data_IF_566720469930
#
_entry.id   IF_566720469930
#
_cell.length_a   1.000
_cell.length_b   1.000
_cell.length_c   1.000
_cell.angle_alpha   90.00
_cell.angle_beta   90.00
_cell.angle_gamma   90.00
#
_symmetry.space_group_name_H-M   'P 1'
#
loop_
_entity.id
_entity.type
_entity.pdbx_description
1 polymer ?
#
# COMPACT_ATOMS: atom_id res chain seq x y z
N UNK A 1 15.73 18.10 -26.89
CA UNK A 1 16.45 16.55 -26.98
C UNK A 1 16.84 16.21 -25.72
N UNK A 2 16.61 16.95 -24.73
CA UNK A 2 17.10 16.98 -23.00
C UNK A 2 16.20 15.63 -22.54
N UNK A 3 15.32 15.92 -22.63
CA UNK A 3 13.70 14.91 -22.40
C UNK A 3 13.97 13.50 -22.77
N UNK A 4 14.76 13.25 -23.72
CA UNK A 4 15.00 11.67 -24.34
C UNK A 4 15.84 11.15 -23.61
N UNK A 5 16.97 11.67 -23.82
CA UNK A 5 18.06 11.17 -22.71
C UNK A 5 17.85 10.48 -21.40
N UNK A 6 17.37 11.77 -20.32
CA UNK A 6 16.60 12.00 -19.09
C UNK A 6 15.81 10.26 -19.13
N UNK A 7 14.93 9.94 -20.01
CA UNK A 7 14.20 8.81 -20.01
C UNK A 7 14.66 7.42 -20.11
N UNK A 8 15.75 7.77 -21.22
CA UNK A 8 15.98 6.70 -21.66
C UNK A 8 17.41 6.40 -20.35
N UNK A 9 18.16 7.36 -19.78
CA UNK A 9 18.86 7.03 -18.20
C UNK A 9 17.95 6.35 -17.82
N UNK A 10 16.67 7.40 -17.03
CA UNK A 10 15.84 6.52 -16.05
C UNK A 10 14.81 5.34 -15.94
N UNK A 11 15.42 4.93 -17.56
CA UNK A 11 14.78 3.16 -17.93
C UNK A 11 16.12 2.61 -17.61
N UNK A 12 16.93 2.46 -17.78
CA UNK A 12 18.21 1.96 -17.60
C UNK A 12 18.27 1.86 -16.37
N UNK A 13 18.10 2.51 -15.20
CA UNK A 13 18.63 2.70 -13.70
C UNK A 13 17.36 1.96 -13.10
N UNK A 14 16.14 2.35 -13.81
CA UNK A 14 15.00 1.29 -12.93
C UNK A 14 14.70 0.14 -13.20
N UNK A 15 15.19 -0.73 -14.40
CA UNK A 15 15.05 -1.99 -14.16
C UNK A 15 16.23 -2.43 -13.01
N UNK A 16 17.40 -2.12 -13.03
CA UNK A 16 18.49 -2.42 -12.04
C UNK A 16 17.90 -2.64 -10.77
N UNK A 17 17.29 -1.27 -10.31
CA UNK A 17 17.27 -0.94 -8.83
C UNK A 17 15.45 -2.01 -8.76
N UNK A 18 14.66 -2.06 -9.76
CA UNK A 18 12.75 -2.73 -9.33
C UNK A 18 13.41 -4.13 -9.04
N UNK A 19 14.61 -4.72 -9.60
CA UNK A 19 14.98 -6.20 -10.01
C UNK A 19 15.86 -6.07 -8.23
N UNK A 20 16.33 -4.91 -7.65
CA UNK A 20 17.04 -5.46 -6.25
C UNK A 20 15.93 -4.92 -5.32
N UNK A 21 15.24 -4.89 -5.38
CA UNK A 21 14.12 -4.82 -4.53
C UNK A 21 13.31 -6.26 -4.01
N UNK A 22 13.26 -6.53 -2.81
CA UNK A 22 12.61 -7.46 -2.03
C UNK A 22 10.95 -7.43 -2.15
N UNK A 23 11.17 -8.26 -3.45
CA UNK A 23 9.62 -8.70 -4.35
C UNK A 23 8.43 -9.48 -3.49
N UNK A 24 9.59 -10.80 -2.83
CA UNK A 24 9.10 -11.85 -2.38
C UNK A 24 7.86 -11.83 -1.35
N UNK A 25 8.23 -11.04 -0.07
CA UNK A 25 6.80 -10.66 0.73
C UNK A 25 6.08 -9.49 -0.07
N UNK A 26 6.21 -8.77 -0.74
CA UNK A 26 5.44 -8.03 -1.70
C UNK A 26 4.15 -9.07 -2.23
N UNK A 27 4.60 -9.95 -3.58
CA UNK A 27 3.81 -10.76 -4.24
C UNK A 27 2.86 -12.02 -3.13
N UNK A 28 3.47 -12.50 -2.09
CA UNK A 28 3.14 -13.35 -1.38
C UNK A 28 2.16 -12.81 -0.55
N UNK A 29 2.11 -11.30 -0.11
CA UNK A 29 0.71 -10.66 0.24
C UNK A 29 -0.08 -10.26 -1.08
N UNK A 30 0.10 -9.83 -1.91
CA UNK A 30 -0.69 -10.24 -3.30
C UNK A 30 -1.71 -11.35 -3.51
N UNK A 31 -0.65 -12.41 -3.38
CA UNK A 31 -1.15 -13.99 -3.90
C UNK A 31 -2.03 -14.57 -2.86
N UNK A 32 -1.89 -14.19 -1.33
CA UNK A 32 -2.36 -14.42 -0.21
C UNK A 32 -4.02 -13.82 -0.45
N UNK A 33 -3.68 -12.19 -0.64
CA UNK A 33 -5.13 -11.78 -0.52
C UNK A 33 -6.16 -11.74 -1.65
N UNK A 34 -4.84 -12.36 -3.06
CA UNK A 34 -6.16 -12.30 -4.06
C UNK A 34 -6.98 -13.47 -3.80
N UNK A 35 -6.42 -14.99 -2.88
CA UNK A 35 -7.21 -16.27 -2.85
C UNK A 35 -7.56 -15.76 -1.81
N UNK A 36 -7.52 -15.28 -0.64
CA UNK A 36 -9.00 -14.75 0.22
C UNK A 36 -10.18 -14.55 -0.77
N UNK A 37 -10.17 -13.55 -2.01
CA UNK A 37 -11.05 -13.80 -2.83
C UNK A 37 -11.63 -14.46 -3.63
N UNK A 38 -11.04 -15.65 -4.16
CA UNK A 38 -10.64 -16.62 -5.35
C UNK A 38 -10.92 -17.75 -4.81
N UNK A 39 -10.64 -18.30 -3.67
CA UNK A 39 -10.54 -19.75 -3.23
C UNK A 39 -11.72 -19.87 -2.52
N UNK A 40 -12.50 -19.20 -1.81
CA UNK A 40 -13.97 -20.00 -0.83
C UNK A 40 -14.71 -19.62 -2.73
N UNK A 41 -14.66 -18.74 -3.13
CA UNK A 41 -15.88 -19.39 -4.52
C UNK A 41 -15.70 -20.28 -5.10
N UNK A 42 -14.00 -21.32 -5.17
CA UNK A 42 -14.00 -22.50 -5.62
C UNK A 42 -14.44 -23.55 -5.16
N UNK A 43 -14.21 -23.43 -3.86
CA UNK A 43 -14.37 -24.40 -2.40
C UNK A 43 -16.06 -24.51 -2.17
N UNK A 44 -16.68 -23.29 -2.33
CA UNK A 44 -17.84 -23.38 -1.64
C UNK A 44 -19.15 -22.56 -2.29
N UNK A 45 -18.60 -22.40 -3.76
CA UNK A 45 -19.65 -21.74 -4.57
C UNK A 45 -19.84 -19.90 -4.45
N UNK A 46 -20.41 -19.45 -5.63
CA UNK A 46 -20.97 -18.06 -5.28
C UNK A 46 -20.90 -17.67 -3.80
N UNK A 47 -20.52 -16.63 -3.21
CA UNK A 47 -20.46 -16.03 -1.64
C UNK A 47 -21.27 -14.79 -1.53
N UNK A 48 -22.18 -14.43 -0.39
CA UNK A 48 -22.65 -13.43 -0.71
C UNK A 48 -22.42 -12.16 -0.60
N UNK A 49 -22.38 -10.85 -1.03
CA UNK A 49 -21.90 -9.42 -1.23
C UNK A 49 -21.39 -9.11 -0.34
N UNK A 50 -21.82 -9.04 1.03
CA UNK A 50 -21.01 -8.46 2.03
C UNK A 50 -19.70 -9.15 2.60
N UNK A 51 -20.14 -10.68 2.84
CA UNK A 51 -18.86 -11.84 2.63
C UNK A 51 -17.94 -11.27 1.40
N UNK A 52 -17.92 -10.93 0.72
CA UNK A 52 -17.23 -10.10 -0.78
C UNK A 52 -16.57 -9.34 -0.55
N UNK A 53 -17.43 -8.10 0.50
CA UNK A 53 -16.78 -6.99 0.81
C UNK A 53 -15.50 -7.40 2.17
N UNK A 54 -16.11 -8.07 3.06
CA UNK A 54 -14.77 -8.78 4.19
C UNK A 54 -13.58 -9.04 3.42
N UNK A 55 -13.71 -10.26 2.78
CA UNK A 55 -12.57 -10.56 1.43
C UNK A 55 -11.76 -9.68 1.25
N UNK A 56 -12.39 -8.72 0.08
CA UNK A 56 -11.49 -7.57 -0.23
C UNK A 56 -11.24 -6.72 1.05
N UNK A 57 -11.64 -5.98 2.26
CA UNK A 57 -11.26 -5.41 3.44
C UNK A 57 -9.71 -6.75 3.65
N UNK A 58 -10.00 -7.68 3.71
CA UNK A 58 -8.35 -8.77 3.90
C UNK A 58 -7.43 -8.66 3.28
N UNK A 59 -7.85 -9.06 1.46
CA UNK A 59 -7.07 -9.04 1.25
C UNK A 59 -6.44 -7.50 0.77
N UNK A 60 -6.83 -7.11 1.21
CA UNK A 60 -6.17 -5.45 0.79
C UNK A 60 -5.12 -5.00 1.95
N UNK A 61 -5.73 -5.58 3.52
CA UNK A 61 -4.97 -5.37 4.47
C UNK A 61 -3.47 -6.40 4.26
N UNK A 62 -3.61 -7.91 3.58
CA UNK A 62 -2.66 -8.48 3.40
C UNK A 62 -1.41 -7.54 2.64
N UNK A 63 -2.46 -6.99 1.69
CA UNK A 63 -1.16 -6.58 0.58
C UNK A 63 -0.36 -5.26 1.09
N UNK A 64 -0.78 -4.30 1.91
CA UNK A 64 -0.43 -3.38 2.90
C UNK A 64 0.89 -4.11 3.83
N UNK A 65 0.62 -4.95 3.99
CA UNK A 65 1.29 -5.98 5.03
C UNK A 65 2.99 -5.93 3.37
N UNK A 66 2.72 -6.52 2.62
CA UNK A 66 3.53 -6.51 1.67
C UNK A 66 4.20 -5.18 1.04
N UNK A 67 3.38 -4.10 1.30
CA UNK A 67 4.02 -2.63 0.66
C UNK A 67 4.93 -2.22 1.58
N UNK A 68 4.75 -2.46 2.94
CA UNK A 68 5.93 -2.21 3.75
C UNK A 68 7.68 -2.49 3.60
N UNK A 69 7.65 -3.51 2.72
CA UNK A 69 8.87 -3.98 2.01
C UNK A 69 9.19 -3.45 0.56
N UNK A 70 8.54 -2.63 0.12
CA UNK A 70 9.35 -2.12 -0.67
C UNK A 70 10.25 -1.09 -0.36
N UNK A 71 10.24 -0.79 0.99
CA UNK A 71 11.12 0.43 1.12
C UNK A 71 12.75 -0.68 1.82
N UNK A 72 12.73 -2.13 1.91
CA UNK A 72 13.45 -2.55 2.22
C UNK A 72 14.63 -2.88 1.11
N UNK A 73 16.09 -2.37 1.04
CA UNK A 73 16.97 -1.88 -0.25
C UNK A 73 17.74 -2.63 0.80
N UNK A 74 18.07 -4.15 0.06
CA UNK A 74 19.43 -4.93 0.54
C UNK A 74 20.81 -4.36 0.25
N UNK A 75 20.50 -3.06 -0.92
CA UNK A 75 21.83 -2.58 -1.55
C UNK A 75 22.25 -1.53 -0.93
N UNK A 76 21.41 -0.85 0.16
CA UNK A 76 21.73 0.10 0.93
C UNK A 76 23.12 0.31 1.83
N UNK A 77 23.78 -0.97 2.33
CA UNK A 77 24.81 -0.17 2.60
C UNK A 77 25.79 -0.10 2.06
N UNK A 78 26.41 -0.97 0.45
CA UNK A 78 27.14 -0.80 -0.45
C UNK A 78 26.52 0.50 -1.49
N UNK A 79 25.15 1.16 -1.71
CA UNK A 79 25.20 2.43 -2.55
C UNK A 79 25.17 3.24 -1.59
N UNK A 80 25.11 3.53 -0.40
CA UNK A 80 25.25 4.81 0.67
C UNK A 80 26.36 5.69 0.35
N UNK A 81 27.67 5.39 -0.65
CA UNK A 81 28.61 5.89 -1.09
C UNK A 81 28.14 6.79 -2.43
N UNK A 82 27.54 6.36 -2.91
CA UNK A 82 27.47 6.96 -4.21
C UNK A 82 26.55 8.33 -4.28
N UNK A 83 26.99 9.29 -5.22
CA UNK A 83 26.31 10.84 -5.27
C UNK A 83 25.13 10.72 -5.57
N UNK A 84 24.21 9.56 -5.89
CA UNK A 84 22.77 9.69 -6.39
C UNK A 84 22.14 9.84 -4.87
N UNK A 85 21.16 10.84 -4.81
CA UNK A 85 20.19 10.76 -3.49
C UNK A 85 19.11 9.44 -3.42
N UNK A 86 19.21 9.34 -1.93
CA UNK A 86 18.59 7.69 -1.75
C UNK A 86 17.43 7.58 -1.79
N UNK A 87 16.42 8.87 -1.99
CA UNK A 87 15.09 8.92 -2.36
C UNK A 87 14.58 8.61 -4.10
N UNK A 88 15.67 8.54 -4.87
CA UNK A 88 15.19 8.29 -5.84
C UNK A 88 15.08 7.04 -6.16
N UNK A 89 16.03 5.93 -6.17
CA UNK A 89 15.80 4.17 -6.07
C UNK A 89 14.93 4.17 -5.44
N UNK A 90 13.72 4.50 -4.62
CA UNK A 90 13.16 4.21 -3.35
C UNK A 90 11.61 4.46 -3.74
N UNK A 91 11.54 5.81 -4.77
CA UNK A 91 10.31 6.54 -5.40
C UNK A 91 10.24 5.54 -6.87
N UNK A 92 10.96 5.21 -7.52
CA UNK A 92 10.94 3.80 -8.53
C UNK A 92 10.61 2.82 -8.50
N UNK A 93 10.90 1.90 -7.15
CA UNK A 93 10.01 1.16 -6.24
C UNK A 93 9.12 1.07 -5.80
N UNK A 94 8.70 2.30 -5.33
CA UNK A 94 7.02 2.41 -5.12
C UNK A 94 6.55 3.12 -6.21
N UNK A 95 6.77 3.08 -7.18
CA UNK A 95 6.27 3.66 -8.03
C UNK A 95 6.27 2.59 -9.13
N UNK A 96 6.89 1.50 -9.25
CA UNK A 96 6.39 -0.10 -9.83
C UNK A 96 5.81 -0.43 -8.79
N UNK A 97 6.18 -0.56 -7.54
CA UNK A 97 5.11 -1.08 -6.57
C UNK A 97 3.66 -0.83 -6.43
N UNK A 98 3.09 0.21 -6.82
CA UNK A 98 1.78 0.89 -7.13
C UNK A 98 1.11 0.51 -8.71
N UNK A 99 2.03 0.65 -9.94
CA UNK A 99 1.61 -0.37 -10.91
C UNK A 99 1.52 -2.06 -10.61
N UNK A 100 1.97 -2.62 -10.62
CA UNK A 100 1.53 -3.79 -9.31
C UNK A 100 0.28 -3.96 -8.61
N UNK A 101 0.30 -3.17 -7.86
CA UNK A 101 -0.88 -3.15 -6.51
C UNK A 101 -2.10 -2.76 -7.30
N UNK A 102 -2.05 -1.40 -8.44
CA UNK A 102 -3.51 -1.43 -9.68
C UNK A 102 -3.64 -2.59 -10.27
N UNK A 103 -2.52 -3.20 -10.91
CA UNK A 103 -3.12 -4.21 -11.61
C UNK A 103 -3.50 -5.68 -10.87
N UNK A 104 -2.70 -6.02 -9.47
CA UNK A 104 -3.72 -6.80 -8.34
C UNK A 104 -4.84 -6.34 -7.91
N UNK A 105 -4.94 -5.27 -7.40
CA UNK A 105 -6.53 -4.47 -7.41
C UNK A 105 -7.77 -4.46 -8.18
N UNK A 106 -7.29 -4.44 -9.91
CA UNK A 106 -7.97 -5.08 -10.22
C UNK A 106 -8.59 -5.91 -10.83
N UNK A 107 -7.67 -6.63 -10.69
CA UNK A 107 -7.87 -8.51 -11.18
C UNK A 107 -8.88 -8.95 -9.96
N UNK A 108 -8.19 -8.43 -8.24
CA UNK A 108 -9.32 -8.90 -7.49
C UNK A 108 -10.65 -8.33 -7.85
N UNK A 109 -10.92 -7.12 -7.90
CA UNK A 109 -12.27 -6.49 -7.95
C UNK A 109 -13.26 -7.47 -9.07
N UNK A 110 -12.63 -7.91 -10.51
CA UNK A 110 -13.27 -8.26 -11.20
C UNK A 110 -13.40 -9.93 -11.08
N UNK A 111 -12.36 -10.52 -10.08
CA UNK A 111 -12.82 -11.99 -9.31
C UNK A 111 -14.13 -11.76 -8.25
N UNK A 112 -13.87 -10.60 -7.61
CA UNK A 112 -15.16 -10.12 -6.50
C UNK A 112 -16.21 -10.18 -7.22
N UNK A 113 -16.53 -9.46 -8.38
CA UNK A 113 -17.82 -9.40 -9.01
C UNK A 113 -17.50 -10.43 -10.02
N UNK A 114 -17.26 -11.38 -10.16
CA UNK A 114 -17.42 -12.88 -10.37
C UNK A 114 -18.06 -14.07 -9.57
N UNK A 115 -17.35 -13.45 -8.35
CA UNK A 115 -17.78 -14.65 -7.17
C UNK A 115 -18.87 -14.18 -6.46
N UNK A 116 -19.62 -12.71 -6.36
CA UNK A 116 -20.45 -12.25 -5.44
C UNK A 116 -21.85 -12.31 -5.94
N UNK A 117 -22.13 -13.86 -7.08
CA UNK A 117 -23.02 -14.22 -7.41
C UNK A 117 -23.80 -13.21 -8.43
N UNK A 118 -25.41 -14.34 -9.04
CA UNK A 118 -26.23 -13.43 -10.30
C UNK A 118 -27.06 -12.56 -9.70
N UNK A 119 -26.93 -12.19 -7.47
CA UNK A 119 -27.94 -11.47 -6.94
C UNK A 119 -27.61 -10.45 -7.68
N UNK A 120 -28.53 -9.09 -8.34
CA UNK A 120 -28.46 -8.19 -9.33
C UNK A 120 -27.90 -6.87 -8.22
N UNK A 121 -27.01 -7.56 -6.95
CA UNK A 121 -26.60 -6.34 -6.21
C UNK A 121 -24.74 -5.77 -6.85
N UNK A 122 -24.82 -4.64 -7.06
CA UNK A 122 -23.94 -4.04 -8.17
C UNK A 122 -22.85 -3.82 -6.32
N UNK A 123 -21.51 -4.25 -6.29
CA UNK A 123 -20.59 -4.40 -5.50
C UNK A 123 -20.26 -2.76 -5.67
N UNK A 124 -19.79 -1.86 -4.43
CA UNK A 124 -19.47 -0.31 -4.70
C UNK A 124 -18.13 0.09 -4.78
N UNK A 125 -17.72 -0.19 -6.30
CA UNK A 125 -16.22 -0.60 -6.39
C UNK A 125 -15.49 0.27 -6.21
N UNK A 126 -16.09 2.01 -5.84
CA UNK A 126 -15.63 2.80 -5.75
C UNK A 126 -14.77 3.31 -4.58
N UNK A 127 -16.08 2.95 -3.80
CA UNK A 127 -16.14 2.88 -2.35
C UNK A 127 -14.83 2.10 -1.40
N UNK A 128 -14.99 0.66 -2.61
CA UNK A 128 -13.94 -0.43 -2.08
C UNK A 128 -11.84 0.07 -2.22
N UNK A 129 -12.24 1.07 -3.81
CA UNK A 129 -10.76 1.14 -4.04
C UNK A 129 -10.58 2.45 -3.02
N UNK A 130 -11.44 3.43 -2.55
CA UNK A 130 -11.20 4.59 -1.79
C UNK A 130 -10.62 3.75 -0.67
N UNK A 131 -11.01 2.87 0.15
CA UNK A 131 -10.83 1.82 1.39
C UNK A 131 -9.17 1.31 1.17
N UNK A 132 -8.98 1.07 -0.08
CA UNK A 132 -7.79 0.37 -0.83
C UNK A 132 -6.82 1.15 -1.02
N UNK A 133 -6.99 2.17 -1.71
CA UNK A 133 -6.23 3.08 -1.54
C UNK A 133 -5.78 4.16 -0.30
N UNK A 134 -6.09 3.89 0.53
CA UNK A 134 -6.01 4.86 2.00
C UNK A 134 -5.14 3.84 2.61
N UNK A 135 -5.59 2.53 2.38
CA UNK A 135 -4.68 1.76 3.11
C UNK A 135 -3.03 1.70 2.72
N UNK A 136 -3.24 1.67 1.28
CA UNK A 136 -1.73 1.48 0.50
C UNK A 136 -0.84 2.62 1.13
N UNK A 137 -1.56 4.16 1.18
CA UNK A 137 -1.26 5.63 1.08
C UNK A 137 -0.66 5.68 2.86
N UNK A 138 -1.49 5.06 3.79
CA UNK A 138 -1.39 4.79 4.96
C UNK A 138 0.25 4.52 5.33
N UNK A 139 0.17 3.03 4.69
CA UNK A 139 1.01 2.04 4.71
C UNK A 139 2.35 2.79 4.18
N UNK A 140 2.12 3.64 3.22
CA UNK A 140 3.51 3.88 2.52
C UNK A 140 3.91 5.50 3.52
N UNK A 141 2.91 6.16 4.29
CA UNK A 141 3.29 7.00 5.28
C UNK A 141 3.76 6.57 5.95
N UNK A 142 3.69 5.56 7.03
CA UNK A 142 4.25 4.93 8.18
C UNK A 142 5.50 4.49 7.73
N UNK A 143 5.65 3.91 6.37
CA UNK A 143 6.87 3.45 5.82
C UNK A 143 7.85 4.26 5.66
N UNK A 144 7.88 5.86 5.13
CA UNK A 144 8.16 7.05 5.02
C UNK A 144 8.45 7.31 6.37
N UNK A 145 8.18 7.48 7.53
CA UNK A 145 8.30 8.38 8.40
C UNK A 145 9.10 7.15 9.12
N UNK A 146 9.32 5.68 9.14
CA UNK A 146 10.08 4.53 9.77
C UNK A 146 11.76 4.53 9.07
N UNK A 147 11.77 4.56 7.43
CA UNK A 147 12.32 4.77 6.80
C UNK A 147 13.36 5.56 7.00
N UNK A 148 12.68 6.89 7.57
CA UNK A 148 13.45 7.96 7.58
C UNK A 148 14.21 7.79 9.05
N UNK A 149 13.72 7.32 9.96
CA UNK A 149 14.71 7.36 11.57
C UNK A 149 15.27 6.04 11.24
N UNK A 150 15.22 4.77 10.57
CA UNK A 150 15.81 4.03 10.57
C UNK A 150 17.21 4.41 10.06
N UNK A 151 18.44 4.06 10.44
CA UNK A 151 19.64 4.06 10.21
C UNK A 151 20.49 3.12 9.22
N UNK A 152 19.71 1.62 9.52
CA UNK A 152 19.75 0.77 9.03
C UNK A 152 18.66 0.13 8.34
N UNK A 153 18.84 -0.75 7.42
CA UNK A 153 17.81 -1.71 6.96
C UNK A 153 16.87 -1.91 7.48
N UNK A 154 15.38 -3.08 7.30
CA UNK A 154 14.43 -3.72 8.00
C UNK A 154 13.11 -2.75 8.38
N UNK A 155 13.08 -1.99 7.26
CA UNK A 155 11.73 -1.09 7.40
C UNK A 155 10.76 -2.17 7.47
N UNK A 156 10.62 -2.83 6.51
CA UNK A 156 9.02 -4.34 6.12
C UNK A 156 9.00 -4.55 7.39
N UNK A 157 10.19 -4.88 7.99
CA UNK A 157 9.91 -5.50 9.64
C UNK A 157 9.53 -4.89 11.01
N UNK A 158 9.44 -3.24 10.53
CA UNK A 158 8.97 -2.72 11.65
C UNK A 158 7.51 -1.90 11.12
N UNK A 159 7.58 -1.87 9.61
CA UNK A 159 6.31 -1.38 8.94
C UNK A 159 4.98 -2.37 9.32
N UNK A 160 5.57 -3.69 9.30
CA UNK A 160 4.08 -4.79 8.95
C UNK A 160 3.24 -4.66 10.31
N UNK A 161 4.32 -5.02 11.55
CA UNK A 161 3.47 -5.15 12.98
C UNK A 161 2.76 -3.85 13.61
N UNK A 162 3.60 -2.50 12.90
CA UNK A 162 2.79 -1.26 13.05
C UNK A 162 1.59 -1.04 12.35
N UNK A 163 1.48 -1.36 10.99
CA UNK A 163 0.49 -1.14 10.45
C UNK A 163 -0.68 -2.25 10.85
N UNK A 164 -0.01 -3.22 11.23
CA UNK A 164 -1.06 -4.01 12.57
C UNK A 164 -1.45 -3.26 13.03
N UNK A 165 -0.63 -2.80 13.77
CA UNK A 165 -1.62 -2.49 15.07
C UNK A 165 -2.23 -1.15 14.70
N UNK A 166 -2.15 -0.42 13.91
CA UNK A 166 -2.83 0.98 13.57
C UNK A 166 -4.26 0.26 12.92
N UNK A 167 -4.59 -0.89 11.98
CA UNK A 167 -5.84 -1.51 11.53
C UNK A 167 -6.32 -1.67 12.51
N UNK A 168 -5.78 -2.69 13.99
CA UNK A 168 -6.50 -2.93 14.85
C UNK A 168 -7.10 -1.38 15.63
N UNK A 169 -6.06 -0.44 16.07
CA UNK A 169 -6.79 0.39 16.51
C UNK A 169 -8.26 1.29 15.85
N UNK A 170 -7.82 1.17 14.64
CA UNK A 170 -9.13 1.30 13.75
C UNK A 170 -9.99 0.71 14.00
N UNK A 171 -10.08 -0.32 14.22
CA UNK A 171 -11.36 -1.28 14.03
C UNK A 171 -11.97 -1.21 15.77
N UNK A 172 -10.90 -0.84 16.19
CA UNK A 172 -11.62 -0.47 17.85
C UNK A 172 -12.29 0.86 17.75
N UNK A 173 -12.30 1.76 17.11
CA UNK A 173 -13.11 3.00 16.95
C UNK A 173 -14.28 3.05 17.25
N UNK A 174 -14.82 4.03 18.23
CA UNK A 174 -16.57 3.85 18.19
C UNK A 174 -17.27 4.04 17.23
N UNK A 175 -18.51 3.48 17.51
CA UNK A 175 -19.06 3.29 16.24
C UNK A 175 -19.67 4.84 15.47
N UNK A 176 -19.34 6.15 16.19
CA UNK A 176 -19.71 7.32 15.57
C UNK A 176 -18.56 7.60 14.77
N UNK A 177 -17.78 7.37 14.90
CA UNK A 177 -16.23 7.85 14.08
C UNK A 177 -15.66 6.18 13.58
N UNK A 178 -16.47 4.95 13.30
CA UNK A 178 -15.88 3.64 12.97
C UNK A 178 -15.85 3.92 11.30
N UNK A 179 -14.67 3.18 11.32
CA UNK A 179 -14.28 3.29 9.38
C UNK A 179 -14.45 2.10 8.92
N UNK A 180 -14.92 1.01 9.55
CA UNK A 180 -15.12 -0.14 9.08
C UNK A 180 -16.99 -0.77 9.27
N UNK A 181 -17.76 -0.51 8.42
CA UNK A 181 -19.27 -0.37 8.37
C UNK A 181 -19.63 -1.53 7.67
N UNK A 182 -20.62 -2.59 8.22
CA UNK A 182 -21.02 -3.32 7.24
C UNK A 182 -21.79 -2.71 5.69
N UNK A 183 -21.08 -4.14 4.95
CA UNK A 183 -21.86 -3.61 3.53
C UNK A 183 -23.37 -3.64 3.57
N UNK A 184 -23.92 -2.58 3.21
CA UNK A 184 -25.46 -2.26 2.74
C UNK A 184 -26.12 -1.55 4.22
N UNK A 185 -24.72 -0.92 4.94
CA UNK A 185 -25.81 -0.24 6.39
C UNK A 185 -25.89 1.31 6.11
N UNK A 186 -26.54 2.09 6.79
CA UNK A 186 -27.44 2.78 6.58
C UNK A 186 -26.35 3.95 6.71
N UNK A 187 -25.23 4.12 7.44
CA UNK A 187 -24.12 5.04 7.57
C UNK A 187 -22.97 4.35 6.57
N UNK A 188 -23.24 3.49 5.58
CA UNK A 188 -22.06 3.74 4.61
C UNK A 188 -21.51 4.50 4.33
N UNK A 189 -22.28 5.98 3.64
CA UNK A 189 -21.65 6.90 2.83
C UNK A 189 -21.25 7.71 3.78
N UNK A 190 -21.19 8.09 5.25
CA UNK A 190 -20.93 8.64 6.15
C UNK A 190 -19.56 8.45 6.45
N UNK A 191 -19.35 6.71 6.34
CA UNK A 191 -17.83 5.92 6.81
C UNK A 191 -17.25 6.07 5.64
N UNK A 192 -17.64 6.41 4.14
CA UNK A 192 -16.49 6.83 3.26
C UNK A 192 -16.19 8.28 3.16
N UNK A 193 -17.12 9.03 3.78
CA UNK A 193 -16.40 10.49 3.84
C UNK A 193 -15.11 10.81 5.40
N UNK A 194 -15.32 9.92 6.16
CA UNK A 194 -14.21 9.39 7.22
C UNK A 194 -12.98 8.87 6.19
N UNK A 195 -13.17 8.03 5.30
CA UNK A 195 -12.02 7.17 4.60
C UNK A 195 -11.25 8.33 3.86
N UNK A 196 -12.22 9.11 3.27
CA UNK A 196 -11.81 10.50 2.28
C UNK A 196 -10.76 11.24 2.98
N UNK A 197 -11.57 11.81 4.32
CA UNK A 197 -10.18 12.62 5.28
C UNK A 197 -9.33 11.81 5.51
N UNK A 198 -9.46 10.25 5.69
CA UNK A 198 -8.50 9.87 6.46
C UNK A 198 -6.82 9.86 5.15
N UNK A 199 -7.58 9.55 3.96
CA UNK A 199 -6.58 9.44 2.97
C UNK A 199 -6.09 10.24 2.76
N UNK A 200 -6.65 11.36 2.62
CA UNK A 200 -6.23 13.13 3.26
C UNK A 200 -5.00 13.42 3.69
N UNK A 201 -5.30 12.79 5.25
CA UNK A 201 -4.47 13.06 6.34
C UNK A 201 -3.58 11.76 6.31
N UNK A 202 -3.75 10.75 5.06
CA UNK A 202 -2.20 10.29 5.75
C UNK A 202 -1.18 10.58 4.17
N UNK A 203 -1.96 11.33 3.17
CA UNK A 203 -0.85 11.77 1.99
C UNK A 203 -0.45 12.95 2.74
N UNK A 204 -0.53 13.53 3.50
CA UNK A 204 -0.53 14.90 4.18
C UNK A 204 0.86 14.18 4.90
N UNK A 205 0.82 12.99 5.67
CA UNK A 205 1.86 12.70 6.14
C UNK A 205 3.14 11.80 5.86
N UNK A 206 2.75 11.58 4.33
CA UNK A 206 3.64 10.44 3.50
C UNK A 206 4.66 12.27 2.95
N UNK A 207 3.71 13.19 2.22
CA UNK A 207 4.56 14.39 1.76
C UNK A 207 5.24 14.99 2.99
N UNK A 208 4.79 15.16 3.67
CA UNK A 208 5.53 15.97 4.75
C UNK A 208 7.17 14.85 4.80
N UNK A 209 6.63 13.78 5.10
CA UNK A 209 7.52 12.95 5.28
C UNK A 209 8.67 12.88 4.17
N UNK A 210 8.63 12.85 2.96
CA UNK A 210 8.77 12.61 1.89
C UNK A 210 9.92 14.15 1.42
N UNK A 211 9.04 15.14 1.93
CA UNK A 211 9.66 16.92 1.45
C UNK A 211 10.54 17.26 2.98
N UNK A 212 10.46 16.43 4.04
CA UNK A 212 11.43 17.29 5.49
C UNK A 212 12.28 17.05 4.75
N UNK A 213 13.23 17.80 4.77
CA UNK A 213 15.03 18.76 5.19
C UNK A 213 15.23 18.90 6.40
N UNK A 214 15.53 17.55 7.16
CA UNK A 214 16.19 17.67 8.20
C UNK A 214 16.67 19.22 8.65
N UNK A 215 16.03 19.76 9.37
CA UNK A 215 17.39 21.03 10.08
C UNK A 215 18.27 20.58 10.55
N UNK A 216 19.39 21.04 9.67
CA UNK A 216 21.26 20.67 9.79
C UNK A 216 21.41 19.25 9.70
N UNK A 217 22.01 18.99 8.78
CA UNK A 217 23.15 18.05 9.38
C UNK A 217 24.23 19.26 9.39
N UNK A 218 24.68 19.23 10.84
CA UNK A 218 25.56 20.45 11.35
C UNK A 218 26.77 19.89 10.73
N UNK A 219 27.64 20.61 9.98
CA UNK A 219 28.92 20.13 9.35
C UNK A 219 29.49 19.57 10.27
N UNK A 220 30.24 17.96 10.37
CA UNK A 220 31.64 17.85 10.72
C UNK A 220 32.87 18.45 9.66
N UNK A 221 33.17 19.33 9.75
CA UNK A 221 34.47 20.14 9.84
C UNK A 221 35.23 18.69 11.21
N UNK A 222 36.23 18.22 10.21
CA UNK A 222 37.54 17.60 10.62
C UNK A 222 38.64 17.84 9.39
#
# INVERSE_FOLDING_TARGET
MVGRATLAVAGAVAVPVVRAARWTPVLAALLVGYAMVGVPAVVSGPSDPATVVVLLRLAVLCAGLGVGFLFDDPGRPTTATLPTPAWLPLALRVAGGGIVLAGWWWGTLVTAGAVAGPAGVVLPRRDLTLEAVTVVVAVLALAALIWRRSARGGVGLVAAPAFLAVVFLAALLPERVALLVPFDDSVWAAAHDRWMVTLVAATAVALVAATWSGLGKARFTV
#
